data_IF_157857700757
#
_entry.id   IF_157857700757
#
_cell.length_a   1.000
_cell.length_b   1.000
_cell.length_c   1.000
_cell.angle_alpha   90.00
_cell.angle_beta   90.00
_cell.angle_gamma   90.00
#
_symmetry.space_group_name_H-M   'P 1'
#
loop_
_entity.id
_entity.type
_entity.pdbx_description
1 polymer ?
#
# COMPACT_ATOMS: atom_id res chain seq x y z
N UNK A 1 -11.48 16.50 -0.95
CA UNK A 1 -11.29 15.18 -0.79
C UNK A 1 -10.10 15.01 0.56
N UNK A 2 -9.86 14.09 0.91
CA UNK A 2 -8.79 14.22 1.90
C UNK A 2 -7.80 12.54 1.16
N UNK A 3 -6.52 13.09 1.16
CA UNK A 3 -5.72 11.56 0.37
C UNK A 3 -4.47 11.48 1.64
N UNK A 4 -4.13 10.10 1.62
CA UNK A 4 -2.83 9.88 2.88
C UNK A 4 -1.95 9.29 1.52
N UNK A 5 -0.84 9.75 1.80
CA UNK A 5 0.70 9.01 0.67
C UNK A 5 1.26 8.42 1.40
N UNK A 6 1.38 7.51 1.45
CA UNK A 6 2.89 6.63 2.28
C UNK A 6 3.66 6.42 1.24
N UNK A 7 4.57 6.92 1.48
CA UNK A 7 5.70 6.66 0.67
C UNK A 7 5.90 8.07 -0.02
N UNK A 8 5.92 9.20 0.08
CA UNK A 8 5.17 10.17 -0.53
C UNK A 8 6.69 10.59 -1.63
N UNK A 9 7.41 10.22 -1.43
CA UNK A 9 8.67 10.21 -2.15
C UNK A 9 9.02 12.25 -2.45
N UNK A 10 9.62 12.47 -3.78
CA UNK A 10 9.33 13.68 -4.59
C UNK A 10 8.40 14.59 -4.90
N UNK A 11 8.50 15.56 -4.23
CA UNK A 11 6.60 16.35 -4.37
C UNK A 11 6.10 16.57 -5.72
N UNK A 12 6.90 15.91 -6.65
CA UNK A 12 5.70 16.15 -8.00
C UNK A 12 6.73 14.98 -8.97
N UNK A 13 7.73 14.77 -9.35
CA UNK A 13 7.64 13.30 -10.10
C UNK A 13 7.53 12.10 -9.09
N UNK A 14 6.85 11.04 -10.17
CA UNK A 14 6.50 10.00 -9.43
C UNK A 14 5.19 10.00 -8.61
N UNK A 15 4.37 10.80 -8.10
CA UNK A 15 3.69 11.12 -7.32
C UNK A 15 2.50 10.54 -7.33
N UNK A 16 1.96 9.37 -7.24
CA UNK A 16 0.10 9.34 -7.27
C UNK A 16 -0.62 10.28 -6.74
N UNK A 17 0.05 11.83 -5.51
CA UNK A 17 -0.93 12.19 -5.39
C UNK A 17 -0.82 13.79 -5.52
N UNK A 18 0.28 13.93 -6.28
CA UNK A 18 0.46 15.28 -7.11
C UNK A 18 -0.93 16.03 -7.02
N UNK A 19 -1.29 15.28 -8.05
CA UNK A 19 -2.93 15.95 -8.56
C UNK A 19 -3.93 16.32 -7.35
N UNK A 20 -4.03 15.33 -6.44
CA UNK A 20 -5.32 15.64 -5.64
C UNK A 20 -4.94 16.77 -4.45
N UNK A 21 -3.51 17.27 -4.14
CA UNK A 21 -3.09 18.51 -3.46
C UNK A 21 -2.79 19.54 -4.54
N UNK A 22 -2.44 19.74 -5.39
CA UNK A 22 -2.48 20.84 -6.63
C UNK A 22 -3.45 22.10 -7.64
N UNK A 23 -3.82 20.50 -7.81
CA UNK A 23 -5.08 20.67 -8.90
C UNK A 23 -6.15 20.53 -8.56
N UNK A 24 -6.41 19.55 -7.23
CA UNK A 24 -7.82 19.18 -6.61
C UNK A 24 -7.90 20.50 -5.46
N UNK A 25 -6.76 20.57 -4.89
CA UNK A 25 -6.98 21.46 -3.49
C UNK A 25 -6.98 20.52 -2.53
N UNK A 26 -6.93 19.19 -2.62
CA UNK A 26 -7.57 18.44 -1.97
C UNK A 26 -6.33 18.49 -0.19
N UNK A 27 -7.02 18.19 1.24
CA UNK A 27 -6.24 18.26 2.05
C UNK A 27 -5.31 16.59 2.21
N UNK A 28 -4.49 16.93 2.70
CA UNK A 28 -3.41 15.63 2.17
C UNK A 28 -2.31 15.39 4.20
N UNK A 29 -2.37 13.88 3.73
CA UNK A 29 -0.96 13.65 5.01
C UNK A 29 -0.04 12.68 4.08
N UNK A 30 1.10 13.31 4.01
CA UNK A 30 2.27 13.05 3.04
C UNK A 30 2.96 11.74 4.59
N UNK A 31 3.44 10.62 4.00
CA UNK A 31 4.45 9.78 5.23
C UNK A 31 5.91 9.63 4.71
N UNK A 32 6.87 9.98 4.83
CA UNK A 32 8.27 10.55 4.36
C UNK A 32 9.28 9.87 5.13
N UNK A 33 9.70 8.96 5.41
CA UNK A 33 10.95 8.91 6.69
C UNK A 33 12.02 9.91 6.20
N UNK A 34 12.45 9.90 4.47
CA UNK A 34 13.99 10.85 4.18
C UNK A 34 13.66 12.21 4.60
N UNK A 35 15.20 12.37 5.63
CA UNK A 35 14.93 13.90 5.66
C UNK A 35 15.12 14.96 4.68
N UNK A 36 15.80 14.67 3.63
CA UNK A 36 15.35 15.59 2.67
C UNK A 36 14.09 15.86 1.78
N UNK A 37 13.70 14.56 1.76
CA UNK A 37 12.24 14.39 1.17
C UNK A 37 11.33 15.20 1.68
N UNK A 38 11.47 14.98 3.32
CA UNK A 38 10.55 15.79 3.89
C UNK A 38 10.69 16.78 4.05
N UNK A 39 11.94 17.56 3.84
CA UNK A 39 11.83 19.28 3.17
C UNK A 39 11.53 19.29 1.99
N UNK A 40 11.64 18.90 1.37
CA UNK A 40 11.01 18.88 0.00
C UNK A 40 9.82 19.20 -0.18
N UNK A 41 8.98 18.02 0.15
CA UNK A 41 7.49 17.46 0.18
C UNK A 41 7.15 19.17 1.30
N UNK A 42 7.58 19.20 2.32
CA UNK A 42 7.04 20.46 2.83
C UNK A 42 7.10 21.63 2.48
N UNK A 43 7.75 22.06 1.59
CA UNK A 43 8.33 22.96 0.63
C UNK A 43 7.20 23.02 -0.63
N UNK A 44 6.85 22.39 -0.90
CA UNK A 44 6.33 21.95 -2.60
C UNK A 44 4.96 21.60 -2.25
N UNK A 45 4.42 21.18 -1.21
CA UNK A 45 3.08 20.17 -1.19
C UNK A 45 2.41 21.09 0.25
N UNK A 46 0.79 20.76 0.17
CA UNK A 46 -0.02 21.58 1.21
C UNK A 46 -0.20 20.36 2.08
N UNK A 47 0.44 19.07 1.98
CA UNK A 47 0.04 18.24 2.56
C UNK A 47 0.70 18.55 4.22
N UNK A 48 -0.04 17.78 5.58
CA UNK A 48 0.76 17.29 6.11
C UNK A 48 2.04 16.61 6.01
N UNK A 49 3.09 16.40 6.94
CA UNK A 49 4.31 15.30 6.53
C UNK A 49 5.16 14.80 7.67
N UNK A 50 4.36 13.45 8.19
CA UNK A 50 5.00 12.82 9.10
C UNK A 50 5.98 12.23 8.81
N UNK A 51 7.37 12.20 9.45
CA UNK A 51 9.04 12.26 9.06
C UNK A 51 8.97 10.54 10.01
N UNK A 52 7.94 9.60 9.31
CA UNK A 52 7.98 7.85 10.23
C UNK A 52 8.29 7.24 9.05
N UNK A 53 8.75 5.88 8.76
CA UNK A 53 9.02 4.83 7.71
C UNK A 53 7.37 4.03 8.49
N UNK A 54 6.57 3.26 7.51
CA UNK A 54 5.90 2.57 8.24
C UNK A 54 6.13 1.05 7.99
N UNK A 55 5.75 0.55 8.80
CA UNK A 55 5.94 -0.80 9.11
C UNK A 55 4.97 -1.86 9.76
N UNK A 56 4.62 -2.71 9.61
CA UNK A 56 3.30 -3.63 10.90
C UNK A 56 3.47 -3.46 12.16
N UNK A 57 4.72 -3.45 12.83
CA UNK A 57 5.34 -3.24 14.10
C UNK A 57 5.69 -2.05 14.95
N UNK A 58 6.23 -1.35 15.51
CA UNK A 58 7.42 0.00 15.62
C UNK A 58 8.46 -0.68 15.74
N UNK A 59 9.41 -0.34 15.22
CA UNK A 59 10.72 -0.46 15.10
C UNK A 59 11.47 1.22 14.87
N UNK A 60 12.07 1.09 16.19
CA UNK A 60 12.67 2.29 16.73
C UNK A 60 13.77 3.02 15.86
N UNK A 61 14.59 2.28 14.91
CA UNK A 61 15.25 2.86 14.49
C UNK A 61 15.63 1.55 13.12
N UNK A 62 15.02 2.13 12.01
CA UNK A 62 15.54 1.24 10.77
C UNK A 62 16.06 2.07 9.89
N UNK A 63 17.65 1.20 9.55
CA UNK A 63 18.19 1.73 8.40
C UNK A 63 17.67 1.65 6.93
N UNK A 64 17.93 3.22 6.57
CA UNK A 64 17.55 3.02 5.10
C UNK A 64 18.95 3.62 4.13
N UNK A 65 18.93 3.89 3.08
CA UNK A 65 20.51 3.64 2.08
C UNK A 65 19.76 4.05 0.71
N UNK A 66 20.48 4.85 0.12
CA UNK A 66 19.87 4.94 -1.18
C UNK A 66 20.76 3.86 -2.32
N UNK A 67 20.20 4.16 -3.38
CA UNK A 67 20.66 2.92 -3.90
C UNK A 67 22.34 2.70 -4.21
N UNK A 68 22.42 4.01 -4.51
CA UNK A 68 24.64 4.12 -4.46
C UNK A 68 24.80 3.82 -3.16
N UNK A 69 24.46 3.53 -2.07
CA UNK A 69 25.02 3.29 -0.47
C UNK A 69 25.56 4.74 0.43
N UNK A 70 25.58 5.86 -0.78
CA UNK A 70 26.21 6.85 -0.02
C UNK A 70 25.52 7.72 1.06
N UNK A 71 24.15 7.66 0.79
CA UNK A 71 23.14 8.02 1.85
C UNK A 71 22.70 7.47 2.94
N UNK A 72 22.83 7.32 4.01
CA UNK A 72 22.28 6.55 5.05
C UNK A 72 21.63 7.37 6.08
N UNK A 73 20.72 6.99 6.46
CA UNK A 73 19.78 7.08 7.28
C UNK A 73 18.92 6.42 8.14
N UNK A 74 18.21 6.72 9.14
CA UNK A 74 17.84 5.63 10.27
C UNK A 74 16.30 7.04 10.33
N UNK A 75 15.33 5.93 10.88
CA UNK A 75 14.03 6.52 10.70
C UNK A 75 13.19 5.34 12.10
N UNK A 76 11.98 6.00 12.49
CA UNK A 76 11.45 5.78 13.33
C UNK A 76 10.15 4.74 12.59
N UNK A 77 9.94 3.39 12.67
CA UNK A 77 8.66 3.14 11.37
C UNK A 77 7.24 2.39 12.74
N UNK A 78 6.16 3.27 12.34
CA UNK A 78 4.82 2.68 13.15
C UNK A 78 4.18 2.07 12.13
N UNK A 79 3.03 1.07 12.54
CA UNK A 79 2.18 1.09 12.16
C UNK A 79 1.35 2.12 11.36
N UNK A 80 0.78 2.02 10.22
CA UNK A 80 0.01 2.42 9.60
C UNK A 80 -0.82 3.14 10.44
N UNK A 81 -1.81 2.83 10.99
CA UNK A 81 -3.05 2.57 12.02
C UNK A 81 -2.71 3.44 12.76
N UNK A 82 -1.43 3.15 13.23
CA UNK A 82 -1.44 4.36 14.39
C UNK A 82 -0.52 6.00 14.18
N UNK A 83 -0.10 5.87 13.22
CA UNK A 83 -0.03 7.32 12.09
C UNK A 83 -1.59 7.90 11.84
N UNK A 84 -2.23 7.40 11.16
CA UNK A 84 -3.58 8.15 11.22
C UNK A 84 -3.93 8.26 12.13
N UNK A 85 -4.10 7.00 13.68
CA UNK A 85 -4.85 8.07 14.77
C UNK A 85 -4.25 9.11 15.19
N UNK A 86 -2.97 9.12 15.11
CA UNK A 86 -2.18 10.47 16.25
C UNK A 86 -2.02 11.68 15.18
N UNK A 87 -2.69 11.53 13.46
CA UNK A 87 -2.88 12.46 12.94
C UNK A 87 -4.21 13.10 12.60
N UNK A 88 -5.13 12.18 13.68
CA UNK A 88 -6.56 12.80 14.05
C UNK A 88 -7.44 12.24 12.61
N UNK A 89 -6.94 10.91 12.20
CA UNK A 89 -7.92 10.54 10.87
C UNK A 89 -9.00 9.39 11.21
N UNK A 90 -9.43 9.08 12.69
CA UNK A 90 -10.28 8.08 13.04
C UNK A 90 -11.93 9.05 12.75
N UNK A 91 -12.61 8.63 11.56
CA UNK A 91 -13.77 8.67 11.33
C UNK A 91 -13.93 9.79 10.82
N UNK A 92 -12.72 10.10 9.98
CA UNK A 92 -12.65 11.00 8.77
C UNK A 92 -12.19 9.94 7.68
N UNK A 93 -13.24 10.53 6.25
CA UNK A 93 -13.33 9.64 5.03
C UNK A 93 -11.98 10.01 4.58
N UNK A 94 -11.00 8.95 3.97
CA UNK A 94 -9.39 8.92 3.00
C UNK A 94 -10.81 8.90 1.62
N UNK A 95 -9.84 9.47 1.17
CA UNK A 95 -10.93 9.31 -0.34
C UNK A 95 -9.69 8.75 -1.31
N UNK A 96 -8.41 8.61 -0.95
CA UNK A 96 -7.51 8.18 -1.42
C UNK A 96 -6.26 7.61 -0.87
N UNK A 97 -5.82 6.45 -0.41
CA UNK A 97 -5.25 5.92 -0.01
C UNK A 97 -3.71 5.19 -1.04
N UNK A 98 -3.16 6.04 -1.11
CA UNK A 98 -1.62 5.89 -1.70
C UNK A 98 -0.57 4.84 -1.26
N UNK A 99 -0.05 4.01 -1.65
CA UNK A 99 0.80 3.07 -0.98
C UNK A 99 2.21 2.66 -1.55
N UNK A 100 3.27 3.21 -1.72
CA UNK A 100 3.78 2.88 -2.53
C UNK A 100 5.64 3.45 -1.75
N UNK A 101 5.92 1.95 -0.88
CA UNK A 101 7.18 1.74 0.08
C UNK A 101 8.57 1.11 -0.15
N UNK A 102 8.41 0.73 -1.71
CA UNK A 102 9.51 0.00 -2.11
C UNK A 102 9.77 -1.07 -1.40
N UNK A 103 8.80 -2.10 -1.69
CA UNK A 103 8.91 -3.29 -1.53
C UNK A 103 8.36 -4.14 -0.02
N UNK A 104 7.85 -2.95 0.99
CA UNK A 104 6.95 -2.89 2.15
C UNK A 104 5.70 -2.91 2.39
N UNK A 105 4.91 -2.90 0.85
CA UNK A 105 3.75 -2.86 1.22
C UNK A 105 2.63 -3.84 1.71
N UNK A 106 3.32 -4.98 1.41
CA UNK A 106 2.57 -5.79 2.75
C UNK A 106 2.65 -5.93 4.28
N UNK A 107 3.94 -5.29 4.69
CA UNK A 107 4.12 -4.49 6.06
C UNK A 107 3.41 -3.09 6.08
N UNK A 108 2.83 -2.21 5.08
CA UNK A 108 1.88 -1.44 5.12
C UNK A 108 1.05 -2.06 5.80
N UNK A 109 0.12 -2.48 4.61
CA UNK A 109 -1.25 -3.55 4.92
C UNK A 109 -1.56 -4.43 6.23
N UNK A 110 -0.34 -4.78 6.97
CA UNK A 110 -0.52 -5.42 8.09
C UNK A 110 -0.25 -4.66 9.15
N UNK A 111 -0.25 -3.52 9.30
CA UNK A 111 0.00 -2.39 10.14
C UNK A 111 -0.90 -1.70 10.18
N UNK A 112 -2.40 -2.07 9.74
CA UNK A 112 -3.84 -1.06 9.83
C UNK A 112 -4.83 -2.10 10.07
N UNK A 113 -5.70 -1.50 10.58
CA UNK A 113 -7.21 -2.67 10.65
C UNK A 113 -7.80 -1.49 9.48
N UNK A 114 -8.33 -2.23 8.32
CA UNK A 114 -9.05 -1.55 7.24
C UNK A 114 -10.64 -1.27 8.03
N UNK A 115 -10.83 -1.97 8.99
CA UNK A 115 -12.24 -1.51 9.27
C UNK A 115 -12.32 -0.51 10.28
N UNK A 116 -11.31 -0.12 10.98
CA UNK A 116 -11.12 1.27 11.88
C UNK A 116 -11.00 2.84 10.85
N UNK A 117 -10.82 2.31 9.70
CA UNK A 117 -11.10 3.78 8.96
C UNK A 117 -11.94 3.09 7.47
N UNK A 118 -12.07 4.61 6.96
CA UNK A 118 -13.07 4.87 5.85
C UNK A 118 -12.09 5.07 4.93
N UNK A 119 -11.96 4.38 4.51
CA UNK A 119 -10.56 4.63 2.74
C UNK A 119 -11.69 4.06 1.77
N UNK A 120 -11.78 5.22 1.08
CA UNK A 120 -12.66 4.55 -0.74
C UNK A 120 -11.64 3.64 -1.37
N UNK A 121 -10.32 4.45 -1.67
CA UNK A 121 -9.68 3.91 -2.72
C UNK A 121 -8.22 3.52 -2.26
N UNK A 122 -7.82 2.33 -2.51
CA UNK A 122 -6.45 2.09 -2.43
C UNK A 122 -5.49 2.03 -3.41
N UNK A 123 -4.33 2.75 -3.62
CA UNK A 123 -3.93 2.43 -5.12
C UNK A 123 -2.60 2.15 -4.17
N UNK A 124 -2.08 0.97 -4.40
CA UNK A 124 -0.82 0.43 -4.51
C UNK A 124 0.52 -0.40 -5.25
N UNK A 125 1.42 0.42 -5.30
CA UNK A 125 2.75 -0.03 -6.44
C UNK A 125 3.31 -1.83 -5.99
N UNK A 126 2.86 -2.71 -6.75
CA UNK A 126 3.38 -4.47 -6.21
C UNK A 126 3.74 -4.75 -7.46
N UNK A 127 4.71 -5.19 -7.19
CA UNK A 127 5.34 -6.78 -7.95
C UNK A 127 4.33 -7.21 -8.68
N UNK A 128 4.42 -7.66 -9.90
CA UNK A 128 3.87 -8.73 -10.26
C UNK A 128 3.66 -9.97 -9.98
N UNK A 129 2.88 -10.59 -9.96
CA UNK A 129 2.95 -12.22 -9.67
C UNK A 129 2.72 -12.90 -8.40
N UNK A 130 3.26 -13.48 -7.29
CA UNK A 130 3.06 -13.79 -6.04
C UNK A 130 2.41 -12.58 -4.95
N UNK A 131 3.24 -11.33 -5.19
CA UNK A 131 3.03 -10.17 -4.61
C UNK A 131 1.58 -9.74 -4.47
N UNK A 132 1.03 -9.94 -6.16
CA UNK A 132 -0.44 -9.61 -5.80
C UNK A 132 -1.42 -10.23 -5.22
N UNK A 133 -1.10 -11.32 -4.84
CA UNK A 133 -1.64 -12.25 -4.49
C UNK A 133 -1.98 -12.27 -3.18
N UNK A 134 -0.31 -12.13 -2.59
CA UNK A 134 -0.75 -11.65 -1.15
C UNK A 134 -1.22 -10.66 -0.61
N UNK A 135 -1.14 -9.71 -1.77
CA UNK A 135 -2.09 -8.26 -1.47
C UNK A 135 -3.83 -8.34 -1.16
N UNK A 136 -4.61 -9.11 -2.56
CA UNK A 136 -5.64 -9.37 -2.92
C UNK A 136 -5.86 -10.33 -1.58
N UNK A 137 -5.27 -11.18 -0.96
CA UNK A 137 -5.69 -12.32 0.09
C UNK A 137 -6.40 -11.13 1.60
N UNK A 138 -5.17 -10.04 1.60
CA UNK A 138 -5.35 -9.43 2.61
C UNK A 138 -6.78 -8.30 2.20
N UNK A 139 -7.08 -7.49 1.33
CA UNK A 139 -8.29 -6.77 1.04
C UNK A 139 -9.16 -7.10 0.24
N UNK A 140 -9.55 -8.29 -0.13
CA UNK A 140 -10.33 -8.76 -0.97
C UNK A 140 -11.45 -9.36 0.64
N UNK A 141 -11.16 -9.58 1.41
CA UNK A 141 -11.60 -10.14 2.35
C UNK A 141 -11.96 -9.18 3.27
N UNK A 142 -11.25 -7.82 3.20
CA UNK A 142 -11.58 -6.58 3.56
C UNK A 142 -12.35 -5.88 3.24
N UNK A 143 -13.14 -6.27 2.14
CA UNK A 143 -14.53 -5.75 1.72
C UNK A 143 -13.85 -4.59 0.42
N UNK A 144 -12.79 -4.83 -0.13
CA UNK A 144 -12.01 -4.17 -0.97
C UNK A 144 -11.91 -4.95 -2.05
N UNK A 145 -12.17 -4.38 -3.57
CA UNK A 145 -12.16 -4.78 -4.67
C UNK A 145 -11.28 -4.47 -5.44
N UNK A 146 -10.45 -5.06 -6.40
CA UNK A 146 -9.04 -5.28 -7.43
C UNK A 146 -10.51 -4.36 -8.74
N UNK A 147 -9.90 -3.10 -9.01
CA UNK A 147 -11.08 -2.46 -10.18
C UNK A 147 -9.87 -2.06 -11.38
N UNK A 148 -8.73 -1.83 -10.90
CA UNK A 148 -7.88 -1.29 -12.32
C UNK A 148 -6.44 -2.18 -11.94
N UNK A 149 -5.34 -2.21 -12.90
CA UNK A 149 -3.94 -2.42 -12.87
C UNK A 149 -3.67 -1.00 -13.83
N UNK A 150 -3.02 -0.68 -13.33
CA UNK A 150 -1.92 0.73 -13.92
C UNK A 150 -0.38 0.58 -13.65
N UNK A 151 0.03 -0.58 -14.68
CA UNK A 151 1.07 -1.36 -14.75
C UNK A 151 2.06 -1.78 -13.27
N UNK A 152 2.30 -1.04 -12.76
CA UNK A 152 3.05 -1.92 -11.15
C UNK A 152 1.71 -1.32 -9.86
N UNK A 153 1.42 -0.09 -9.92
CA UNK A 153 0.17 0.38 -9.58
C UNK A 153 -1.62 -0.16 -9.64
N UNK A 154 -1.73 -0.94 -8.35
CA UNK A 154 -3.21 -1.79 -8.67
C UNK A 154 -4.24 -0.90 -7.60
N UNK A 155 -5.35 -0.30 -8.40
CA UNK A 155 -6.55 0.18 -7.52
C UNK A 155 -7.37 -0.57 -7.45
N UNK A 156 -7.47 -0.90 -5.68
CA UNK A 156 -8.92 -1.17 -5.14
C UNK A 156 -9.73 -0.39 -4.52
N UNK A 157 -11.33 -0.64 -4.90
CA UNK A 157 -12.29 0.26 -4.46
C UNK A 157 -12.25 -0.57 -3.18
N UNK A 158 -13.24 0.01 -2.12
CA UNK A 158 -14.08 -0.66 -1.51
C UNK A 158 -15.74 -0.98 -1.93
N UNK A 159 -15.90 -1.85 -1.20
CA UNK A 159 -17.02 -2.33 -2.41
C UNK A 159 -18.28 -1.81 -1.95
N UNK A 160 -18.48 -0.86 -1.15
CA UNK A 160 -19.83 -0.30 -1.28
C UNK A 160 -19.70 0.85 -1.92
N UNK A 161 -18.66 1.68 -2.23
CA UNK A 161 -19.04 2.61 -3.98
C UNK A 161 -18.79 2.60 -5.10
N UNK A 162 -18.71 0.88 -5.13
CA UNK A 162 -18.82 -0.27 -6.34
C UNK A 162 -20.51 -0.47 -6.74
N UNK A 163 -21.15 -0.50 -5.68
CA UNK A 163 -22.67 -0.58 -5.35
C UNK A 163 -23.54 -0.04 -5.19
N UNK A 164 -22.69 1.47 -5.36
CA UNK A 164 -24.12 2.45 -5.22
C UNK A 164 -24.76 3.12 -6.07
N UNK A 165 -25.53 2.16 -6.74
CA UNK A 165 -26.42 1.89 -8.31
C UNK A 165 -27.33 0.30 -8.19
N UNK A 166 -27.51 0.33 -9.67
CA UNK A 166 -28.63 -1.06 -9.85
C UNK A 166 -28.16 -2.25 -9.47
N UNK A 167 -27.19 -2.27 -8.11
CA UNK A 167 -26.78 -3.40 -8.34
C UNK A 167 -26.72 -4.17 -6.48
N UNK A 168 -27.88 -2.75 -6.16
CA UNK A 168 -28.07 -3.37 -5.13
C UNK A 168 -28.72 -4.69 -4.34
N UNK A 169 -29.13 -5.56 -5.15
CA UNK A 169 -29.69 -6.99 -4.88
C UNK A 169 -28.29 -7.60 -4.84
N UNK A 170 -26.96 -7.68 -4.76
CA UNK A 170 -25.69 -8.52 -4.27
C UNK A 170 -25.49 -7.86 -3.35
N UNK A 171 -25.42 -8.72 -1.90
CA UNK A 171 -25.26 -8.76 -1.24
C UNK A 171 -24.06 -8.47 -0.77
N UNK A 172 -23.28 -7.15 0.01
CA UNK A 172 -22.10 -7.40 0.29
C UNK A 172 -21.12 -8.62 0.96
N UNK A 173 -20.36 -9.06 0.66
CA UNK A 173 -19.52 -9.93 1.49
C UNK A 173 -19.27 -9.18 2.33
N UNK A 174 -19.62 -8.36 2.92
CA UNK A 174 -19.77 -7.22 4.65
C UNK A 174 -21.06 -8.29 5.46
N UNK A 175 -21.69 -9.66 4.71
CA UNK A 175 -21.77 -10.10 5.65
C UNK A 175 -21.47 -11.53 6.20
N UNK A 176 -20.07 -11.46 5.71
CA UNK A 176 -19.34 -13.03 5.99
C UNK A 176 -18.12 -11.88 6.26
N UNK A 177 -18.27 -11.95 7.82
CA UNK A 177 -17.03 -11.91 9.03
C UNK A 177 -15.68 -12.42 8.37
N UNK A 178 -14.69 -11.37 7.98
CA UNK A 178 -13.17 -12.12 7.93
C UNK A 178 -12.81 -13.29 9.15
N UNK A 179 -13.18 -13.05 9.92
CA UNK A 179 -13.26 -14.30 10.77
C UNK A 179 -14.43 -15.29 11.10
N UNK A 180 -15.32 -15.77 9.66
CA UNK A 180 -15.84 -16.60 9.00
C UNK A 180 -14.68 -17.46 7.71
N UNK A 181 -13.42 -16.76 7.58
CA UNK A 181 -12.98 -17.41 6.22
C UNK A 181 -13.00 -18.72 7.02
N UNK A 182 -13.12 -19.87 6.47
CA UNK A 182 -12.84 -21.37 6.66
C UNK A 182 -10.88 -21.31 7.25
N UNK A 183 -10.60 -21.82 7.40
CA UNK A 183 -9.04 -22.06 8.12
C UNK A 183 -8.45 -22.30 7.05
N UNK A 184 -9.40 -23.56 5.88
CA UNK A 184 -8.70 -23.98 4.75
C UNK A 184 -8.75 -23.06 3.80
N UNK A 185 -9.11 -21.99 3.45
CA UNK A 185 -9.34 -20.75 2.66
C UNK A 185 -7.50 -19.78 3.25
N UNK A 186 -7.50 -19.52 4.49
CA UNK A 186 -6.01 -18.56 4.26
C UNK A 186 -4.97 -19.88 3.99
N UNK A 187 -5.37 -20.72 4.74
CA UNK A 187 -4.32 -22.43 3.78
C UNK A 187 -4.11 -22.56 2.81
N UNK A 188 -5.07 -22.39 1.40
CA UNK A 188 -5.07 -22.73 0.58
C UNK A 188 -4.47 -21.57 -0.12
N UNK A 189 -5.09 -20.08 -0.09
CA UNK A 189 -4.20 -18.98 -0.37
C UNK A 189 -2.82 -18.70 -0.11
N UNK A 190 -2.68 -19.05 0.85
CA UNK A 190 -0.92 -19.30 1.33
C UNK A 190 -0.17 -20.21 0.38
N UNK A 191 -0.71 -21.83 0.21
CA UNK A 191 -0.13 -22.60 -0.71
C UNK A 191 0.17 -21.87 -2.39
N UNK A 192 -1.15 -21.03 -2.88
CA UNK A 192 -1.07 -20.52 -4.14
C UNK A 192 0.07 -19.77 -4.28
N UNK A 193 0.29 -18.61 -2.98
CA UNK A 193 1.14 -17.60 -3.15
C UNK A 193 2.81 -18.82 -3.23
N UNK A 194 2.68 -19.60 -2.30
CA UNK A 194 3.78 -20.17 -2.43
C UNK A 194 4.34 -21.15 -3.57
N UNK A 195 3.23 -21.49 -3.95
CA UNK A 195 3.35 -22.07 -5.56
C UNK A 195 3.82 -21.51 -6.66
N UNK A 196 3.35 -19.97 -6.62
CA UNK A 196 3.53 -19.23 -7.59
C UNK A 196 5.07 -18.84 -7.62
N UNK A 197 5.29 -18.30 -5.96
CA UNK A 197 6.45 -17.83 -5.86
C UNK A 197 7.44 -18.69 -6.17
N UNK A 198 7.71 -20.32 -5.86
CA UNK A 198 8.15 -20.89 -6.47
C UNK A 198 8.54 -20.68 -8.07
N UNK A 199 7.69 -21.08 -8.66
CA UNK A 199 8.00 -20.74 -10.31
C UNK A 199 8.34 -19.36 -10.41
N UNK A 200 8.26 -18.30 -9.89
CA UNK A 200 8.57 -17.19 -10.15
C UNK A 200 10.36 -17.81 -10.35
N UNK A 201 10.92 -17.96 -8.75
CA UNK A 201 12.50 -18.53 -8.78
C UNK A 201 12.82 -19.74 -9.63
N UNK A 202 11.92 -20.68 -9.71
CA UNK A 202 12.78 -21.09 -11.09
C UNK A 202 12.85 -20.45 -12.16
N UNK A 203 11.70 -19.60 -12.79
CA UNK A 203 12.07 -19.27 -13.89
C UNK A 203 13.14 -17.96 -14.13
N UNK A 204 13.61 -17.28 -13.04
CA UNK A 204 14.48 -16.58 -12.59
C UNK A 204 15.81 -17.60 -12.72
N UNK A 205 15.87 -18.56 -12.05
CA UNK A 205 17.17 -19.60 -12.09
C UNK A 205 17.12 -20.08 -13.87
N UNK A 206 16.17 -20.27 -14.20
CA UNK A 206 16.40 -20.31 -15.73
C UNK A 206 16.45 -19.70 -16.34
N UNK A 207 16.25 -18.48 -16.15
CA UNK A 207 16.53 -17.14 -17.04
C UNK A 207 18.21 -16.94 -16.92
N UNK A 208 18.85 -17.04 -15.55
CA UNK A 208 19.89 -16.93 -15.58
C UNK A 208 21.13 -17.94 -16.02
N UNK A 209 20.87 -19.40 -15.89
CA UNK A 209 21.11 -20.38 -16.65
C UNK A 209 21.08 -20.43 -18.07
N UNK A 210 19.96 -19.96 -18.73
CA UNK A 210 20.30 -19.70 -20.41
C UNK A 210 21.08 -18.26 -20.46
N UNK A 211 21.13 -17.35 -19.37
CA UNK A 211 22.28 -16.15 -19.57
C UNK A 211 23.35 -16.39 -19.60
N UNK A 212 23.71 -17.50 -19.22
CA UNK A 212 25.25 -17.77 -18.72
C UNK A 212 25.67 -18.82 -19.95
N UNK A 213 24.94 -19.42 -20.67
CA UNK A 213 25.20 -20.15 -22.05
C UNK A 213 25.22 -19.54 -23.38
N UNK A 214 25.54 -18.19 -23.06
CA UNK A 214 25.63 -17.27 -24.06
C UNK A 214 26.81 -16.01 -23.90
N UNK A 215 27.65 -16.71 -23.29
CA UNK A 215 28.88 -15.89 -23.07
C UNK A 215 29.75 -16.67 -23.41
#
# INVERSE_FOLDING_TARGET
GFYVDVGASLPFDYSNTVTFDRCLGWEGLCIEPNPYLVTFLKTHRSCSVVPNCVNSEVVKSKAFSDTSGNFVFSATCLPLGEILVKAGLRGRRIDVLSIDVEHSELQVLRGIDLYDFDIRFIVIEVNPGANWLEVDSLLLPSGYAKISILGRDIVYARMEELFSGSFANWLPLASVNAAILPKSWAEFHQRVIDEERAEEQRRERRAWQQGHRRC
#
